data_IF_100321778729
#
_entry.id   IF_100321778729
#
_cell.length_a   1.000
_cell.length_b   1.000
_cell.length_c   1.000
_cell.angle_alpha   90.00
_cell.angle_beta   90.00
_cell.angle_gamma   90.00
#
_symmetry.space_group_name_H-M   'P 1'
#
loop_
_entity.id
_entity.type
_entity.pdbx_description
1 polymer ?
#
# COMPACT_ATOMS: atom_id res chain seq x y z
N UNK A 1 -13.65 -19.05 6.00
CA UNK A 1 -13.33 -20.22 5.56
C UNK A 1 -11.48 -20.30 5.90
N UNK A 2 -11.37 -21.45 7.07
CA UNK A 2 -9.71 -21.75 7.39
C UNK A 2 -8.74 -21.48 6.20
N UNK A 3 -8.93 -22.44 5.09
CA UNK A 3 -7.92 -22.34 4.06
C UNK A 3 -8.23 -20.98 3.35
N UNK A 4 -8.87 -20.09 3.23
CA UNK A 4 -8.46 -19.26 2.57
C UNK A 4 -7.67 -17.87 3.57
N UNK A 5 -8.23 -17.85 4.67
CA UNK A 5 -7.78 -17.28 5.83
C UNK A 5 -6.00 -17.35 6.22
N UNK A 6 -5.55 -18.96 6.24
CA UNK A 6 -4.57 -19.52 5.93
C UNK A 6 -3.77 -18.68 5.05
N UNK A 7 -3.96 -19.21 3.46
CA UNK A 7 -3.44 -18.44 2.67
C UNK A 7 -3.79 -16.85 2.90
N UNK A 8 -4.37 -16.06 2.92
CA UNK A 8 -4.26 -14.69 2.92
C UNK A 8 -3.43 -14.37 3.88
N UNK A 9 -3.07 -15.24 5.39
CA UNK A 9 -2.27 -14.73 6.29
C UNK A 9 -0.60 -15.33 5.33
N UNK A 10 -0.23 -16.05 4.78
CA UNK A 10 0.78 -16.37 4.20
C UNK A 10 1.16 -15.34 3.13
N UNK A 11 0.37 -14.82 2.92
CA UNK A 11 0.37 -14.00 1.66
C UNK A 11 1.14 -12.53 2.21
N UNK A 12 0.00 -11.72 3.73
CA UNK A 12 0.61 -11.12 4.08
C UNK A 12 2.30 -11.14 4.74
N UNK A 13 2.40 -12.81 5.24
CA UNK A 13 4.05 -12.90 6.00
C UNK A 13 4.90 -12.71 4.94
N UNK A 14 4.67 -13.26 3.70
CA UNK A 14 5.53 -13.07 2.72
C UNK A 14 6.24 -11.71 2.39
N UNK A 15 5.20 -11.04 2.03
CA UNK A 15 5.12 -9.40 1.36
C UNK A 15 5.95 -8.67 2.77
N UNK A 16 5.69 -9.22 4.10
CA UNK A 16 6.45 -8.86 5.19
C UNK A 16 7.87 -8.90 5.37
N UNK A 17 8.49 -10.22 5.01
CA UNK A 17 9.39 -10.92 5.39
C UNK A 17 9.93 -10.86 4.18
N UNK A 18 9.93 -10.47 3.12
CA UNK A 18 10.20 -10.27 1.53
C UNK A 18 9.86 -9.42 1.02
N UNK A 19 9.49 -8.35 1.20
CA UNK A 19 8.68 -7.08 0.70
C UNK A 19 9.16 -6.69 -0.63
N UNK A 20 8.55 -6.75 -2.04
CA UNK A 20 9.09 -6.55 -3.05
C UNK A 20 9.13 -5.28 -3.36
N UNK A 21 10.08 -4.58 -4.29
CA UNK A 21 10.42 -3.29 -4.74
C UNK A 21 11.25 -2.57 -3.75
N UNK A 22 11.63 -3.46 -2.69
CA UNK A 22 11.88 -2.59 -1.48
C UNK A 22 13.15 -1.66 -1.59
N UNK A 23 13.59 -0.79 -1.44
CA UNK A 23 14.63 -0.23 -1.26
C UNK A 23 14.81 1.54 -2.27
N UNK A 24 15.91 2.02 -2.02
CA UNK A 24 16.15 3.29 -2.91
C UNK A 24 16.25 3.36 -4.23
N UNK A 25 14.97 4.10 -4.84
CA UNK A 25 14.85 4.56 -6.23
C UNK A 25 15.95 5.31 -6.95
N UNK A 26 17.01 4.86 -7.15
CA UNK A 26 17.90 5.86 -7.74
C UNK A 26 16.82 6.88 -9.64
N UNK A 27 16.78 7.88 -9.71
CA UNK A 27 16.16 8.48 -10.89
C UNK A 27 15.07 8.70 -10.32
N UNK A 28 14.18 8.76 -9.13
CA UNK A 28 12.98 8.80 -8.68
C UNK A 28 12.43 10.38 -9.29
N UNK A 29 11.12 10.24 -9.43
CA UNK A 29 10.64 11.60 -10.06
C UNK A 29 9.77 12.32 -9.04
N UNK A 30 10.07 11.30 -7.95
CA UNK A 30 8.41 12.03 -6.46
C UNK A 30 9.12 10.77 -5.61
N UNK A 31 8.68 11.73 -4.75
CA UNK A 31 9.45 10.75 -3.01
C UNK A 31 8.19 11.61 -2.53
N UNK A 32 7.87 10.98 -1.50
CA UNK A 32 6.78 11.14 -0.44
C UNK A 32 7.06 10.08 0.86
N UNK A 33 7.16 10.85 1.64
CA UNK A 33 6.63 9.99 3.03
C UNK A 33 5.71 10.22 3.49
N UNK A 34 4.99 8.83 4.27
CA UNK A 34 4.25 8.34 4.87
C UNK A 34 4.40 8.26 6.42
N UNK A 35 3.23 8.44 7.17
CA UNK A 35 3.14 8.56 9.13
C UNK A 35 2.07 7.74 9.36
N UNK A 36 2.17 6.83 10.59
CA UNK A 36 0.79 6.73 10.98
C UNK A 36 1.26 6.48 12.90
N UNK A 37 1.18 7.59 13.53
CA UNK A 37 1.89 8.09 14.91
C UNK A 37 0.91 7.04 16.04
N UNK A 38 -0.23 6.41 15.50
CA UNK A 38 -0.89 5.30 16.25
C UNK A 38 0.39 3.90 16.96
N UNK A 39 1.10 3.74 16.03
CA UNK A 39 1.73 2.49 15.77
C UNK A 39 3.36 2.80 15.54
N UNK A 40 3.63 4.11 15.67
CA UNK A 40 4.95 4.34 15.02
C UNK A 40 5.69 4.09 13.31
N UNK A 41 4.65 3.95 12.53
CA UNK A 41 4.92 3.36 11.48
C UNK A 41 5.69 4.47 10.68
N UNK A 42 6.43 4.19 10.00
CA UNK A 42 6.73 5.35 8.51
C UNK A 42 7.46 5.01 7.39
N UNK A 43 6.77 5.19 6.36
CA UNK A 43 7.09 4.79 4.76
C UNK A 43 8.12 6.07 4.21
N UNK A 44 8.43 5.50 3.42
CA UNK A 44 9.36 6.72 2.06
C UNK A 44 8.56 5.51 0.81
N UNK A 45 8.17 6.24 0.29
CA UNK A 45 7.41 5.63 -1.25
C UNK A 45 8.76 6.68 -2.49
N UNK A 46 8.83 5.65 -3.38
CA UNK A 46 9.70 6.84 -4.42
C UNK A 46 8.85 5.67 -5.76
N UNK A 47 8.94 6.80 -6.70
CA UNK A 47 8.32 6.65 -7.94
C UNK A 47 9.13 6.84 -8.96
N UNK A 48 9.33 6.49 -10.58
CA UNK A 48 9.54 6.75 -11.36
C UNK A 48 8.23 7.43 -12.47
N UNK A 49 7.45 8.33 -12.74
CA UNK A 49 6.71 8.35 -13.69
C UNK A 49 7.72 8.89 -15.29
N UNK A 50 7.12 7.96 -16.04
CA UNK A 50 7.76 8.01 -17.49
C UNK A 50 6.53 7.99 -18.34
N UNK A 51 6.69 9.02 -18.71
CA UNK A 51 5.38 9.32 -19.59
C UNK A 51 3.90 8.93 -18.81
N UNK A 52 2.76 8.80 -19.28
CA UNK A 52 1.79 8.65 -18.48
C UNK A 52 1.43 7.06 -17.81
N UNK A 53 2.56 6.63 -17.04
CA UNK A 53 2.15 5.61 -16.46
C UNK A 53 3.75 5.45 -15.44
N UNK A 54 3.75 4.29 -14.41
CA UNK A 54 4.42 4.40 -13.31
C UNK A 54 5.83 3.09 -13.17
N UNK A 55 6.23 3.61 -14.41
CA UNK A 55 7.68 2.73 -14.94
C UNK A 55 8.16 1.85 -13.38
N UNK A 56 8.49 2.68 -12.53
CA UNK A 56 9.13 1.98 -11.36
C UNK A 56 8.52 2.59 -9.90
N UNK A 57 8.30 1.59 -8.60
CA UNK A 57 8.07 2.11 -7.73
C UNK A 57 8.26 1.39 -6.40
N UNK A 58 9.09 2.03 -5.74
CA UNK A 58 9.58 1.62 -4.16
C UNK A 58 9.33 2.09 -3.15
N UNK A 59 9.85 1.45 -2.28
CA UNK A 59 9.67 2.13 -0.88
C UNK A 59 10.43 1.82 0.16
N UNK A 60 11.00 2.68 1.24
CA UNK A 60 11.82 1.87 2.55
C UNK A 60 10.29 1.99 3.70
N UNK A 61 10.60 1.11 4.58
CA UNK A 61 9.70 1.28 5.99
C UNK A 61 9.82 1.09 6.85
N UNK A 62 9.50 1.93 7.78
CA UNK A 62 9.74 0.87 9.49
C UNK A 62 8.76 0.58 10.16
N UNK A 63 8.11 -0.59 10.25
CA UNK A 63 6.31 -0.29 11.06
C UNK A 63 6.37 -1.80 10.79
N UNK A 64 5.18 -2.04 11.17
CA UNK A 64 4.74 -3.31 11.51
C UNK A 64 4.79 -4.40 10.12
N UNK A 65 4.45 -5.31 10.64
CA UNK A 65 4.12 -6.40 9.07
C UNK A 65 3.19 -6.27 8.28
N UNK A 66 1.92 -5.42 9.15
CA UNK A 66 0.35 -4.96 7.78
C UNK A 66 1.17 -3.87 6.89
N UNK A 67 1.83 -3.23 7.42
CA UNK A 67 1.87 -1.40 6.87
C UNK A 67 3.15 -2.49 5.41
N UNK A 68 3.45 -3.24 5.83
CA UNK A 68 5.03 -3.10 4.91
C UNK A 68 4.68 -4.49 3.79
N UNK A 69 3.55 -5.24 4.69
CA UNK A 69 2.84 -5.59 3.54
C UNK A 69 1.90 -5.06 2.19
N UNK A 70 1.66 -4.57 3.22
CA UNK A 70 0.76 -3.88 2.00
C UNK A 70 1.38 -2.53 1.24
N UNK A 71 2.45 -2.34 1.47
CA UNK A 71 3.03 -1.26 0.63
C UNK A 71 4.05 -2.13 -0.78
N UNK A 72 4.07 -3.28 -0.13
CA UNK A 72 4.76 -4.36 -0.65
C UNK A 72 3.90 -4.65 -2.12
N UNK A 73 2.67 -4.93 -1.64
CA UNK A 73 1.51 -5.57 -2.78
C UNK A 73 1.09 -4.12 -3.31
N UNK A 74 1.16 -3.05 -2.84
CA UNK A 74 0.67 -1.75 -3.75
C UNK A 74 1.75 -1.71 -5.02
N UNK A 75 2.98 -1.97 -4.56
CA UNK A 75 3.83 -1.66 -5.43
C UNK A 75 3.65 -2.28 -6.93
N UNK A 76 3.93 -4.04 -6.52
CA UNK A 76 3.60 -4.70 -7.59
C UNK A 76 2.24 -4.43 -8.19
N UNK A 77 1.03 -3.54 -7.74
CA UNK A 77 -0.16 -3.58 -8.13
C UNK A 77 -0.48 -2.61 -8.94
N UNK A 78 0.56 -1.22 -9.13
CA UNK A 78 0.29 -0.22 -9.70
C UNK A 78 1.59 0.16 -10.14
N UNK A 79 2.68 -0.73 -10.11
CA UNK A 79 3.61 -1.03 -11.45
C UNK A 79 2.98 -0.75 -13.11
N UNK A 80 3.37 0.04 -13.77
CA UNK A 80 3.07 -0.01 -15.47
C UNK A 80 1.63 0.98 -15.12
N UNK A 81 0.74 0.54 -14.25
CA UNK A 81 -0.58 1.77 -14.34
C UNK A 81 0.07 3.05 -14.86
N UNK A 82 -0.88 4.21 -15.11
CA UNK A 82 -1.45 5.11 -15.14
C UNK A 82 -1.58 5.73 -13.91
N UNK A 83 -1.19 7.19 -13.19
CA UNK A 83 -2.16 8.14 -12.20
C UNK A 83 -3.20 7.48 -11.72
N UNK A 84 -4.12 7.74 -13.08
CA UNK A 84 -5.40 7.40 -12.60
C UNK A 84 -5.76 5.98 -12.25
N UNK A 85 -5.33 5.30 -12.76
CA UNK A 85 -5.53 3.70 -12.50
C UNK A 85 -5.63 3.82 -11.24
N UNK A 86 -4.04 4.03 -10.76
CA UNK A 86 -3.44 3.75 -9.42
C UNK A 86 -4.43 4.43 -8.56
N UNK A 87 -4.85 5.58 -8.73
CA UNK A 87 -5.77 6.08 -7.78
C UNK A 87 -7.25 5.37 -8.25
N UNK A 88 -7.09 4.86 -8.53
CA UNK A 88 -8.46 4.46 -8.27
C UNK A 88 -8.65 2.67 -7.76
N UNK A 89 -7.42 2.16 -7.57
CA UNK A 89 -7.27 0.88 -7.30
C UNK A 89 -7.25 1.29 -5.58
N UNK A 90 -6.00 2.19 -5.67
CA UNK A 90 -6.18 2.80 -4.07
C UNK A 90 -7.70 3.30 -3.50
N UNK A 91 -8.35 3.65 -4.49
CA UNK A 91 -9.90 4.52 -3.66
C UNK A 91 -10.61 2.49 -3.25
N UNK A 92 -10.79 2.03 -4.02
CA UNK A 92 -10.87 0.11 -3.79
C UNK A 92 -10.24 -0.35 -3.18
N UNK A 93 -9.16 -0.20 -2.94
CA UNK A 93 -8.65 -1.54 -1.55
C UNK A 93 -9.01 -0.42 -0.31
N UNK A 94 -9.71 0.83 -0.19
CA UNK A 94 -9.43 1.72 0.87
C UNK A 94 -11.06 0.94 1.17
N UNK A 95 -11.59 1.01 0.09
CA UNK A 95 -12.83 0.64 0.52
C UNK A 95 -13.39 -0.49 1.00
N UNK A 96 -12.56 -1.42 -0.05
CA UNK A 96 -12.51 -2.84 1.02
C UNK A 96 -12.25 -2.82 2.52
N UNK A 97 -11.26 -2.13 2.90
CA UNK A 97 -11.11 -1.39 4.75
C UNK A 97 -12.44 -1.19 5.21
N UNK A 98 -12.49 -0.63 4.58
CA UNK A 98 -14.41 0.16 5.39
C UNK A 98 -15.25 -0.62 5.73
N UNK A 99 -15.59 -1.88 4.69
CA UNK A 99 -16.96 -2.43 4.50
C UNK A 99 -16.17 -4.11 4.80
N UNK A 100 -14.83 -4.47 4.34
CA UNK A 100 -14.75 -5.98 4.67
C UNK A 100 -14.87 -6.66 3.36
N UNK A 101 -15.32 -6.12 2.40
CA UNK A 101 -15.97 -6.90 1.25
C UNK A 101 -14.68 -6.47 0.12
N UNK A 102 -13.68 -7.83 -0.55
CA UNK A 102 -13.21 -7.24 -1.95
C UNK A 102 -13.72 -7.79 -2.95
N UNK A 103 -13.37 -6.86 -3.66
CA UNK A 103 -14.02 -7.14 -4.91
C UNK A 103 -13.27 -8.00 -5.54
N UNK A 104 -13.48 -8.69 -6.68
CA UNK A 104 -13.02 -10.10 -7.17
C UNK A 104 -11.75 -9.73 -7.89
N UNK A 105 -11.32 -7.85 -8.59
CA UNK A 105 -10.42 -8.09 -9.15
C UNK A 105 -9.24 -7.16 -8.52
N UNK A 106 -9.68 -7.10 -7.33
CA UNK A 106 -8.31 -6.69 -6.42
C UNK A 106 -6.96 -7.77 -6.52
N UNK A 107 -7.11 -9.18 -6.29
CA UNK A 107 -6.12 -10.23 -6.24
C UNK A 107 -5.33 -10.46 -5.32
N UNK A 108 -4.24 -10.26 -5.19
CA UNK A 108 -3.42 -10.65 -3.78
C UNK A 108 -3.89 -9.52 -3.03
N UNK A 109 -4.44 -8.61 -3.33
CA UNK A 109 -4.70 -7.19 -2.23
C UNK A 109 -6.24 -7.77 -1.22
N UNK A 110 -6.83 -8.29 -1.88
CA UNK A 110 -7.85 -8.92 -0.93
C UNK A 110 -7.26 -10.04 0.40
N UNK A 111 -6.08 -9.91 0.22
CA UNK A 111 -5.13 -11.03 2.15
C UNK A 111 -5.30 -10.12 2.96
N UNK A 112 -5.59 -8.59 2.68
CA UNK A 112 -5.96 -7.45 3.81
C UNK A 112 -7.01 -7.42 3.91
N UNK A 113 -7.90 -7.92 3.41
CA UNK A 113 -9.65 -7.98 3.67
C UNK A 113 -10.09 -8.17 5.47
N UNK A 114 -9.31 -9.17 5.82
CA UNK A 114 -9.57 -9.56 6.99
C UNK A 114 -9.14 -8.05 8.27
N UNK A 115 -8.16 -7.28 7.85
CA UNK A 115 -7.70 -6.33 8.78
C UNK A 115 -8.81 -5.27 8.82
N UNK A 116 -9.96 -5.30 8.41
CA UNK A 116 -10.91 -4.48 8.32
C UNK A 116 -12.02 -4.32 9.49
N UNK A 117 -11.79 -5.44 10.51
CA UNK A 117 -12.08 -5.82 11.57
C UNK A 117 -11.16 -5.08 12.81
N UNK A 118 -10.24 -4.97 12.84
CA UNK A 118 -9.23 -4.56 13.21
C UNK A 118 -8.77 -2.78 12.90
N UNK A 119 -9.42 -2.48 13.80
CA UNK A 119 -9.80 -0.58 13.67
C UNK A 119 -8.21 0.18 13.52
N UNK A 120 -6.97 -0.42 14.57
CA UNK A 120 -5.98 0.29 14.74
C UNK A 120 -4.98 -0.21 13.75
N UNK A 121 -5.56 -2.03 12.56
CA UNK A 121 -4.88 -2.36 11.74
C UNK A 121 -5.00 -1.82 10.37
N UNK A 122 -5.80 -0.92 10.28
CA UNK A 122 -7.04 -0.44 9.22
C UNK A 122 -5.75 0.89 8.68
N UNK A 123 -5.39 1.53 9.84
CA UNK A 123 -4.52 2.56 9.50
C UNK A 123 -3.22 2.42 9.27
N UNK A 124 -2.96 1.20 9.52
CA UNK A 124 -1.48 0.36 8.91
C UNK A 124 -1.49 0.10 7.49
N UNK A 125 -2.10 -0.23 7.23
CA UNK A 125 -2.82 -1.13 5.70
C UNK A 125 -3.66 -0.03 4.75
N UNK A 126 -3.59 0.99 5.21
CA UNK A 126 -3.87 2.49 4.29
C UNK A 126 -2.79 3.03 4.08
N UNK A 127 -2.06 3.38 4.92
CA UNK A 127 -0.72 4.17 5.14
C UNK A 127 -0.19 4.29 3.73
N UNK A 128 0.48 3.34 3.35
CA UNK A 128 1.08 3.22 1.38
C UNK A 128 0.40 3.98 0.60
N UNK A 129 -1.06 3.78 0.55
CA UNK A 129 -1.84 3.67 -0.27
C UNK A 129 -2.87 5.11 0.00
N UNK A 130 -2.50 5.47 1.09
CA UNK A 130 -2.99 7.42 0.94
C UNK A 130 -1.49 8.15 0.91
N UNK A 131 -0.09 7.70 1.03
CA UNK A 131 1.17 8.52 0.49
C UNK A 131 0.79 8.29 -0.82
N UNK A 132 0.63 7.07 -1.67
CA UNK A 132 0.61 7.06 -2.71
C UNK A 132 -0.45 8.54 -3.42
N UNK A 133 -1.85 8.44 -3.09
CA UNK A 133 -2.64 9.53 -3.71
C UNK A 133 -2.39 10.76 -3.12
N UNK A 134 -1.45 11.00 -1.92
CA UNK A 134 -1.17 12.33 -2.21
C UNK A 134 0.47 12.88 -2.79
N UNK A 135 0.99 11.53 -3.11
CA UNK A 135 2.12 12.19 -3.83
C UNK A 135 1.40 12.40 -5.28
N UNK A 136 0.27 11.58 -5.85
CA UNK A 136 -0.20 11.42 -7.26
C UNK A 136 -0.56 12.73 -7.38
N UNK A 137 -1.66 12.82 -6.27
CA UNK A 137 -2.22 14.42 -6.35
C UNK A 137 -1.30 15.58 -6.27
N UNK A 138 -0.35 15.58 -5.87
CA UNK A 138 0.58 16.88 -5.33
C UNK A 138 -0.10 17.28 -4.40
N UNK A 139 -0.66 16.87 -2.90
CA UNK A 139 -1.30 16.90 -1.90
C UNK A 139 0.27 17.54 -0.89
N UNK A 140 -0.21 17.59 0.49
CA UNK A 140 0.82 17.59 0.95
C UNK A 140 0.79 16.41 2.18
N UNK A 141 1.79 16.23 3.16
CA UNK A 141 2.49 15.44 4.04
C UNK A 141 1.11 14.09 4.09
N UNK A 142 1.61 13.08 3.61
CA UNK A 142 0.27 11.68 4.49
C UNK A 142 0.57 11.61 5.78
N UNK A 143 -0.45 11.21 6.44
CA UNK A 143 -1.04 10.71 7.85
C UNK A 143 -2.34 10.47 7.90
N UNK A 144 -2.09 8.78 8.25
CA UNK A 144 -3.17 8.03 8.88
C UNK A 144 -4.21 8.55 10.18
N UNK A 145 -3.39 9.68 10.94
CA UNK A 145 -4.08 10.18 12.04
C UNK A 145 -5.27 11.71 11.92
N UNK A 146 -5.55 12.09 10.76
CA UNK A 146 -6.42 13.13 10.21
C UNK A 146 -7.70 12.22 10.47
#
# INVERSE_FOLDING_TARGET
MDALKTLYKQVILEHSRHPRNYGDLPGATHTEGGHNPSCGDQLQLQLKLEGDHLQAVQFTAKGCAISTASASLMTQAVKGRTPAEALDLAERFRQMLRTGDAPADLGDLAALQGVSALATRTKCASLPWQTLEVMLKGEGRATTED
#
